data_IF_146895087943
#
_entry.id   IF_146895087943
#
_cell.length_a   1.000
_cell.length_b   1.000
_cell.length_c   1.000
_cell.angle_alpha   90.00
_cell.angle_beta   90.00
_cell.angle_gamma   90.00
#
_symmetry.space_group_name_H-M   'P 1'
#
loop_
_entity.id
_entity.type
_entity.pdbx_description
1 polymer ?
#
# COMPACT_ATOMS: atom_id res chain seq x y z
N UNK A 1 -28.79 11.50 0.00
CA UNK A 1 -27.98 10.46 -0.45
C UNK A 1 -26.81 11.23 0.12
N UNK A 2 -25.92 10.43 0.91
CA UNK A 2 -24.09 11.43 1.44
C UNK A 2 -23.74 11.40 -0.28
N UNK A 3 -22.88 12.53 -0.29
CA UNK A 3 -22.17 12.33 -1.83
C UNK A 3 -20.64 11.99 -0.99
N UNK A 4 -20.11 11.58 -2.64
CA UNK A 4 -18.98 10.94 -2.04
C UNK A 4 -17.98 12.24 -2.20
N UNK A 5 -17.14 12.85 -1.09
CA UNK A 5 -16.50 13.44 -0.79
C UNK A 5 -15.56 13.83 -2.23
N UNK A 6 -14.84 12.67 -2.93
CA UNK A 6 -13.79 13.03 -3.86
C UNK A 6 -13.79 11.95 -4.86
N UNK A 7 -15.02 11.95 -5.80
CA UNK A 7 -15.59 11.28 -6.65
C UNK A 7 -14.63 10.69 -8.11
N UNK A 8 -13.66 11.60 -8.22
CA UNK A 8 -12.64 11.20 -8.95
C UNK A 8 -11.63 9.83 -8.54
N UNK A 9 -10.75 10.61 -7.32
CA UNK A 9 -10.00 9.99 -7.25
C UNK A 9 -10.74 8.46 -6.10
N UNK A 10 -12.20 8.84 -6.05
CA UNK A 10 -12.63 7.18 -5.39
C UNK A 10 -13.10 6.39 -6.66
N UNK A 11 -13.34 6.67 -7.58
CA UNK A 11 -13.64 5.90 -8.28
C UNK A 11 -12.58 5.01 -9.23
N UNK A 12 -11.12 5.67 -9.70
CA UNK A 12 -9.97 5.49 -9.81
C UNK A 12 -9.10 4.68 -9.02
N UNK A 13 -9.19 5.06 -7.73
CA UNK A 13 -9.01 3.86 -6.57
C UNK A 13 -9.88 2.38 -6.76
N UNK A 14 -11.10 2.66 -6.70
CA UNK A 14 -11.72 1.91 -6.97
C UNK A 14 -11.32 0.68 -8.34
N UNK A 15 -11.18 1.38 -9.43
CA UNK A 15 -10.85 0.59 -10.57
C UNK A 15 -9.43 0.12 -10.30
N UNK A 16 -8.67 0.70 -9.60
CA UNK A 16 -7.22 0.09 -9.12
C UNK A 16 -7.24 -0.89 -8.48
N UNK A 17 -7.99 -1.24 -7.59
CA UNK A 17 -8.52 -2.47 -6.54
C UNK A 17 -9.04 -3.66 -7.25
N UNK A 18 -9.52 -3.34 -8.24
CA UNK A 18 -10.32 -4.46 -9.15
C UNK A 18 -9.27 -4.68 -10.06
N UNK A 19 -8.36 -3.95 -10.70
CA UNK A 19 -7.24 -4.37 -11.53
C UNK A 19 -6.12 -5.23 -10.86
N UNK A 20 -5.93 -5.00 -9.38
CA UNK A 20 -4.78 -5.26 -8.49
C UNK A 20 -5.65 -6.45 -8.02
N UNK A 21 -6.62 -7.19 -8.21
CA UNK A 21 -7.24 -8.35 -7.97
C UNK A 21 -6.84 -9.28 -9.31
N UNK A 22 -7.19 -8.73 -9.96
CA UNK A 22 -7.29 -9.64 -11.39
C UNK A 22 -5.29 -9.54 -11.45
N UNK A 23 -5.20 -8.89 -11.45
CA UNK A 23 -2.84 -8.82 -11.52
C UNK A 23 -2.67 -9.85 -10.14
N UNK A 24 -3.25 -10.08 -9.28
CA UNK A 24 -3.21 -10.73 -8.38
C UNK A 24 -3.49 -12.26 -8.44
N UNK A 25 -4.03 -12.69 -9.28
CA UNK A 25 -4.82 -13.90 -9.81
C UNK A 25 -4.17 -14.16 -10.94
N UNK A 26 -3.30 -13.50 -11.64
CA UNK A 26 -2.59 -13.65 -12.86
C UNK A 26 -1.46 -14.18 -12.50
N UNK A 27 -0.83 -13.48 -11.40
CA UNK A 27 0.38 -14.02 -10.94
C UNK A 27 0.50 -15.00 -9.59
N UNK A 28 -0.41 -14.90 -9.20
CA UNK A 28 -0.74 -16.58 -8.49
C UNK A 28 -0.54 -17.52 -9.28
N UNK A 29 -1.48 -17.83 -10.42
CA UNK A 29 -1.67 -18.67 -11.06
C UNK A 29 -0.30 -19.29 -12.01
N UNK A 30 0.07 -18.41 -12.49
CA UNK A 30 1.46 -17.92 -13.35
C UNK A 30 2.47 -18.66 -12.12
N UNK A 31 2.19 -18.68 -11.50
CA UNK A 31 3.75 -19.20 -10.25
C UNK A 31 3.61 -20.51 -9.84
N UNK A 32 2.19 -21.14 -9.42
CA UNK A 32 1.35 -22.34 -9.27
C UNK A 32 1.84 -23.24 -10.56
N UNK A 33 1.72 -22.58 -11.49
CA UNK A 33 1.79 -23.72 -12.88
C UNK A 33 3.41 -23.64 -13.44
N UNK A 34 4.41 -22.66 -12.79
CA UNK A 34 6.02 -22.98 -12.94
C UNK A 34 6.57 -23.70 -11.41
N UNK A 35 5.46 -23.88 -10.76
CA UNK A 35 6.14 -24.30 -9.43
C UNK A 35 6.74 -23.59 -8.34
N UNK A 36 6.58 -22.35 -9.01
CA UNK A 36 7.55 -21.54 -7.51
C UNK A 36 6.42 -21.34 -6.22
N UNK A 37 6.80 -20.77 -5.26
CA UNK A 37 6.59 -20.25 -4.31
C UNK A 37 5.51 -19.16 -4.16
N UNK A 38 4.40 -18.77 -4.50
CA UNK A 38 3.49 -17.57 -4.74
C UNK A 38 3.69 -16.79 -3.52
N UNK A 39 4.22 -16.91 -2.58
CA UNK A 39 4.35 -16.30 -1.39
C UNK A 39 4.57 -14.62 -1.51
N UNK A 40 5.64 -14.36 -2.33
CA UNK A 40 6.49 -13.28 -2.42
C UNK A 40 5.13 -12.36 -3.49
N UNK A 41 4.81 -12.94 -4.13
CA UNK A 41 3.56 -12.08 -5.25
C UNK A 41 2.46 -12.09 -4.29
N UNK A 42 2.18 -13.18 -3.56
CA UNK A 42 0.83 -12.71 -2.90
C UNK A 42 0.67 -11.72 -1.68
N UNK A 43 2.10 -11.72 -1.19
CA UNK A 43 2.40 -10.62 -0.60
C UNK A 43 2.96 -9.34 -1.39
N UNK A 44 2.69 -8.70 -2.26
CA UNK A 44 2.64 -7.34 -3.50
C UNK A 44 1.41 -7.40 -3.56
N UNK A 45 0.39 -8.42 -4.11
CA UNK A 45 -0.84 -8.19 -4.56
C UNK A 45 -1.99 -8.21 -3.93
N UNK A 46 -1.41 -8.73 -2.74
CA UNK A 46 -2.54 -8.30 -0.90
C UNK A 46 -2.64 -6.94 -0.60
N UNK A 47 -1.08 -6.53 -0.69
CA UNK A 47 -0.84 -5.26 -0.14
C UNK A 47 -1.29 -4.02 -1.37
N UNK A 48 -1.33 -4.39 -2.47
CA UNK A 48 -1.77 -3.37 -3.24
C UNK A 48 -3.37 -3.50 -3.77
N UNK A 49 -3.99 -4.61 -3.47
CA UNK A 49 -5.03 -4.61 -3.32
C UNK A 49 -5.81 -3.34 -2.12
N UNK A 50 -5.23 -3.70 -1.01
CA UNK A 50 -5.32 -3.29 0.40
C UNK A 50 -4.93 -1.64 0.28
N UNK A 51 -4.04 -1.26 -0.05
CA UNK A 51 -3.71 0.29 -0.51
C UNK A 51 -4.72 0.90 -1.62
N UNK A 52 -5.34 0.11 -2.71
CA UNK A 52 -5.94 0.55 -3.22
C UNK A 52 -7.71 1.05 -2.66
N UNK A 53 -8.27 -0.27 -1.81
CA UNK A 53 -9.01 0.26 -0.96
C UNK A 53 -8.87 1.06 0.34
N UNK A 54 -7.75 1.24 0.82
CA UNK A 54 -8.04 2.30 2.04
C UNK A 54 -7.90 3.25 1.27
N UNK A 55 -7.37 3.77 0.52
CA UNK A 55 -7.71 5.34 -0.56
C UNK A 55 -9.06 4.99 -1.01
N UNK A 56 -9.40 4.07 -1.73
CA UNK A 56 -10.92 4.19 -1.99
C UNK A 56 -12.20 4.53 -0.90
N UNK A 57 -11.69 4.02 0.42
CA UNK A 57 -12.32 4.23 1.73
C UNK A 57 -11.73 5.45 2.29
N UNK A 58 -10.80 6.58 1.81
CA UNK A 58 -10.53 7.91 2.99
C UNK A 58 -11.32 8.82 1.89
N UNK A 59 -10.82 8.48 0.24
CA UNK A 59 -11.42 9.52 -0.66
C UNK A 59 -13.27 9.38 -0.43
N UNK A 60 -13.84 8.34 -0.49
CA UNK A 60 -15.59 8.25 -0.04
C UNK A 60 -16.16 8.64 1.33
N UNK A 61 -15.34 9.60 1.69
CA UNK A 61 -15.75 9.68 3.15
C UNK A 61 -15.90 10.63 3.14
N UNK A 62 -17.13 11.47 3.84
CA UNK A 62 -17.91 12.78 4.18
C UNK A 62 -16.67 13.64 5.33
N UNK A 63 -16.29 14.96 4.50
CA UNK A 63 -15.60 15.72 5.66
C UNK A 63 -16.11 15.62 7.72
N UNK A 64 -17.20 15.57 7.49
CA UNK A 64 -17.66 15.48 9.09
C UNK A 64 -17.67 13.56 9.88
N UNK A 65 -17.20 13.34 8.96
CA UNK A 65 -16.95 12.12 9.36
C UNK A 65 -15.97 11.37 10.35
N UNK A 66 -16.86 10.98 11.97
CA UNK A 66 -15.36 10.74 12.84
C UNK A 66 -14.51 9.61 12.42
N UNK A 67 -14.86 8.86 11.16
CA UNK A 67 -13.92 8.42 10.91
C UNK A 67 -12.87 8.43 9.80
N UNK A 68 -12.91 9.86 9.37
CA UNK A 68 -12.48 10.31 8.26
C UNK A 68 -10.53 10.02 8.58
N UNK A 69 -10.17 10.71 10.00
CA UNK A 69 -8.84 10.63 10.78
C UNK A 69 -8.41 9.34 10.49
N UNK A 70 -9.44 8.64 10.65
CA UNK A 70 -8.33 6.70 10.76
C UNK A 70 -8.16 6.28 9.16
N UNK A 71 -9.09 6.91 8.69
CA UNK A 71 -9.02 5.97 7.02
C UNK A 71 -7.42 7.22 6.56
N UNK A 72 -7.54 7.95 6.60
CA UNK A 72 -6.32 8.80 6.26
C UNK A 72 -5.15 8.42 6.87
N UNK A 73 -5.04 7.77 8.12
CA UNK A 73 -4.14 7.17 8.54
C UNK A 73 -3.92 5.88 8.03
N UNK A 74 -4.88 4.95 7.86
CA UNK A 74 -5.05 3.42 7.13
C UNK A 74 -4.54 3.74 5.69
N UNK A 75 -4.67 4.75 4.75
CA UNK A 75 -4.35 5.18 3.68
C UNK A 75 -2.76 5.65 3.80
N UNK A 76 -2.78 6.08 4.28
CA UNK A 76 -1.32 6.71 4.61
C UNK A 76 -0.19 5.54 5.19
N UNK A 77 -0.46 4.55 5.77
CA UNK A 77 0.14 3.28 6.08
C UNK A 77 0.61 2.42 4.86
N UNK A 78 -0.93 2.41 4.00
CA UNK A 78 -0.81 1.15 3.66
C UNK A 78 0.01 1.51 1.98
N UNK A 79 0.54 2.89 1.93
CA UNK A 79 1.53 3.01 1.30
C UNK A 79 3.28 2.57 1.24
N UNK A 80 3.40 2.52 2.91
CA UNK A 80 4.88 2.28 3.60
C UNK A 80 4.82 0.30 3.38
N UNK A 81 3.29 -0.03 3.86
CA UNK A 81 3.49 -1.74 3.35
C UNK A 81 3.49 -1.77 1.84
N UNK A 82 3.09 -1.82 1.39
CA UNK A 82 3.30 -1.37 -0.59
C UNK A 82 4.70 -1.19 -1.23
N UNK A 83 4.96 -0.28 -0.53
CA UNK A 83 6.45 -0.28 -0.84
C UNK A 83 7.30 -1.14 -0.61
N UNK A 84 7.61 -1.81 0.61
CA UNK A 84 8.01 -3.18 1.25
C UNK A 84 7.84 -3.89 0.64
N UNK A 85 6.08 -4.28 0.23
CA UNK A 85 5.91 -5.85 -0.13
C UNK A 85 6.03 -5.57 -1.96
N UNK A 86 6.55 -4.59 -2.64
CA UNK A 86 6.44 -4.34 -3.73
C UNK A 86 8.28 -4.99 -3.99
N UNK A 87 8.75 -4.74 -3.37
CA UNK A 87 10.82 -5.02 -2.84
C UNK A 87 10.79 -6.81 -3.16
N UNK A 88 9.34 -7.68 -2.18
CA UNK A 88 9.50 -8.96 -1.81
C UNK A 88 9.77 -9.51 -2.81
N UNK A 89 8.99 -9.67 -4.24
CA UNK A 89 9.31 -10.87 -4.86
C UNK A 89 10.45 -10.19 -6.01
N UNK A 90 10.62 -9.14 -5.85
CA UNK A 90 12.16 -8.46 -6.23
C UNK A 90 13.36 -8.82 -5.86
N UNK A 91 13.45 -8.86 -4.09
CA UNK A 91 14.71 -8.84 -3.78
C UNK A 91 14.77 -11.02 -3.44
N UNK A 92 13.08 -11.44 -4.02
CA UNK A 92 13.20 -13.13 -3.34
C UNK A 92 13.48 -13.50 -5.12
N UNK A 93 13.50 -12.35 -6.19
CA UNK A 93 13.50 -13.03 -7.54
C UNK A 93 15.35 -13.38 -7.73
N UNK A 94 15.81 -11.95 -7.91
CA UNK A 94 16.99 -11.20 -8.41
C UNK A 94 17.89 -11.18 -6.91
N UNK A 95 18.04 -11.17 -5.95
CA UNK A 95 18.97 -10.99 -4.93
C UNK A 95 19.55 -12.32 -4.58
N UNK A 96 20.63 -12.04 -4.68
CA UNK A 96 22.15 -13.10 -3.82
C UNK A 96 21.38 -14.10 -2.62
N UNK A 97 21.62 -15.03 -3.11
CA UNK A 97 21.26 -15.66 -1.37
C UNK A 97 21.81 -15.09 0.01
N UNK A 98 22.74 -14.20 0.07
CA UNK A 98 23.52 -13.96 1.13
C UNK A 98 22.94 -12.78 1.63
N UNK A 99 22.20 -11.84 0.66
CA UNK A 99 21.77 -10.14 0.84
C UNK A 99 20.40 -10.34 1.01
N UNK A 100 20.04 -11.75 0.50
CA UNK A 100 18.11 -11.52 0.33
C UNK A 100 17.47 -11.41 1.69
N UNK A 101 17.98 -12.29 2.82
CA UNK A 101 17.34 -11.37 3.77
C UNK A 101 17.43 -10.61 4.97
N UNK A 102 18.56 -10.28 4.52
CA UNK A 102 18.98 -8.27 5.21
C UNK A 102 17.93 -7.28 4.33
N UNK A 103 18.27 -7.64 2.64
CA UNK A 103 17.56 -7.05 2.20
C UNK A 103 16.10 -6.52 2.45
N UNK A 104 15.35 -8.05 2.41
CA UNK A 104 13.72 -7.86 3.02
C UNK A 104 13.84 -7.06 4.66
N UNK A 105 14.44 -7.58 5.45
CA UNK A 105 14.18 -7.30 7.04
C UNK A 105 14.75 -5.79 6.91
N UNK A 106 15.67 -5.18 5.68
CA UNK A 106 15.91 -3.59 5.90
C UNK A 106 14.86 -3.07 5.02
N UNK A 107 14.28 -3.10 4.14
CA UNK A 107 12.62 -3.02 3.36
C UNK A 107 11.29 -2.63 4.56
N UNK A 108 11.43 -4.17 5.08
CA UNK A 108 10.51 -3.99 6.37
C UNK A 108 10.76 -3.26 7.54
N UNK A 109 11.58 -3.28 7.58
CA UNK A 109 12.42 -2.34 9.08
C UNK A 109 11.68 -1.02 8.27
N UNK A 110 12.39 -0.02 7.44
CA UNK A 110 11.97 1.31 7.09
C UNK A 110 10.44 1.67 6.39
N UNK A 111 9.70 0.20 6.35
CA UNK A 111 8.15 0.31 6.24
C UNK A 111 7.77 0.46 7.68
N UNK A 112 8.13 -0.40 8.62
CA UNK A 112 7.16 -0.75 9.94
C UNK A 112 7.58 0.86 11.10
N UNK A 113 8.94 1.68 10.57
CA UNK A 113 9.43 2.83 11.38
C UNK A 113 8.77 3.71 10.69
N UNK A 114 8.41 3.80 9.11
CA UNK A 114 7.30 4.92 8.85
C UNK A 114 6.11 4.58 9.67
N UNK A 115 4.88 3.57 9.42
CA UNK A 115 3.95 3.51 9.95
C UNK A 115 3.94 3.59 11.41
N UNK A 116 5.14 3.17 12.36
CA UNK A 116 4.95 3.76 14.09
C UNK A 116 5.02 5.10 13.97
N UNK A 117 5.83 5.74 13.39
CA UNK A 117 5.82 7.49 13.36
C UNK A 117 4.85 8.17 12.76
N UNK A 118 4.33 7.50 11.50
CA UNK A 118 2.36 7.97 11.31
C UNK A 118 1.42 7.83 12.28
N UNK A 119 2.06 6.63 13.10
CA UNK A 119 0.72 6.37 14.28
C UNK A 119 1.10 7.32 15.50
N UNK A 120 2.36 7.28 16.15
CA UNK A 120 2.48 7.83 17.29
C UNK A 120 2.96 9.48 16.98
N UNK A 121 3.56 9.79 16.15
CA UNK A 121 4.00 10.66 15.74
C UNK A 121 3.63 11.69 14.57
N UNK A 122 2.31 11.54 14.80
CA UNK A 122 1.58 12.57 13.59
C UNK A 122 2.36 14.18 12.84
N UNK A 123 2.49 14.40 14.42
CA UNK A 123 3.00 16.55 14.62
C UNK A 123 4.53 16.57 14.19
N UNK A 124 5.22 15.03 14.11
CA UNK A 124 6.49 15.09 13.63
C UNK A 124 6.87 15.28 11.64
N UNK A 125 5.45 14.77 11.03
CA UNK A 125 5.00 14.51 9.70
C UNK A 125 4.42 15.33 9.19
N UNK A 126 3.15 15.58 9.72
CA UNK A 126 2.35 16.80 9.54
C UNK A 126 2.48 18.34 9.31
N UNK A 127 3.06 18.67 7.87
CA UNK A 127 3.43 20.31 7.82
C UNK A 127 4.26 20.38 6.69
N UNK A 128 5.34 19.91 6.65
CA UNK A 128 6.01 20.05 4.78
C UNK A 128 6.37 18.87 4.46
N UNK A 129 6.35 17.25 5.40
CA UNK A 129 6.82 15.82 4.13
C UNK A 129 5.27 15.54 3.90
N UNK A 130 3.98 15.38 4.56
CA UNK A 130 3.61 15.61 4.14
C UNK A 130 2.86 16.27 2.34
N UNK A 131 2.70 17.24 2.80
CA UNK A 131 2.34 18.16 1.85
C UNK A 131 3.24 17.72 0.51
N UNK A 132 4.54 18.00 0.74
CA UNK A 132 5.59 17.36 -0.65
C UNK A 132 5.37 15.98 -0.99
N UNK A 133 5.36 15.10 -0.01
CA UNK A 133 4.93 13.61 -0.70
C UNK A 133 3.31 13.53 -1.81
N UNK A 134 2.34 14.50 -1.07
CA UNK A 134 1.15 14.41 -1.90
C UNK A 134 1.15 15.42 -2.66
N UNK A 135 1.72 16.58 -3.01
CA UNK A 135 1.99 17.05 -4.34
C UNK A 135 2.45 15.96 -5.88
N UNK A 136 3.30 14.58 -5.22
CA UNK A 136 3.52 13.96 -6.71
C UNK A 136 2.44 13.17 -6.47
N UNK A 137 1.51 12.43 -5.41
CA UNK A 137 1.15 11.13 -5.54
C UNK A 137 -0.48 11.40 -5.95
N UNK A 138 -0.93 13.14 -5.57
CA UNK A 138 -2.82 12.90 -5.29
C UNK A 138 -2.69 13.89 -6.86
#
# INVERSE_FOLDING_TARGET
>A
MKKIREPFNTYSHVFGAILSVIGLEVLFFKDLRSSINPLDNLIYGLSLIFMFVSSSLYHSVDITSKLLPSFRKLDHCSIYILIAATYTPVIVKAADKEYRVMLLALMWAIAITGILIKIFFPILLDGYIQDFIWEWVG
#
